data_IF_042043605579
#
_entry.id   IF_042043605579
#
_cell.length_a   1.000
_cell.length_b   1.000
_cell.length_c   1.000
_cell.angle_alpha   90.00
_cell.angle_beta   90.00
_cell.angle_gamma   90.00
#
_symmetry.space_group_name_H-M   'P 1'
#
loop_
_entity.id
_entity.type
_entity.pdbx_description
1 polymer ?
#
# COMPACT_ATOMS: atom_id res chain seq x y z
N UNK A 1 7.63 -18.63 -9.32
CA UNK A 1 8.11 -17.48 -10.20
C UNK A 1 7.76 -16.19 -8.72
N UNK A 2 8.49 -15.11 -8.24
CA UNK A 2 8.24 -14.23 -7.46
C UNK A 2 7.83 -13.24 -8.47
N UNK A 3 6.70 -12.25 -7.75
CA UNK A 3 6.12 -10.85 -8.41
C UNK A 3 6.13 -9.97 -8.30
N UNK A 4 7.88 -10.14 -8.19
CA UNK A 4 8.65 -8.72 -7.94
C UNK A 4 10.14 -8.73 -8.86
N UNK A 5 9.88 -9.76 -10.58
CA UNK A 5 10.91 -9.90 -10.68
C UNK A 5 11.17 -8.75 -11.69
N UNK A 6 9.74 -8.34 -12.22
CA UNK A 6 9.86 -7.25 -12.88
C UNK A 6 8.87 -6.37 -12.65
N UNK A 7 7.98 -6.70 -11.49
CA UNK A 7 7.09 -5.90 -10.81
C UNK A 7 7.41 -4.65 -10.27
N UNK A 8 6.90 -3.65 -10.15
CA UNK A 8 7.41 -2.18 -9.61
C UNK A 8 6.03 -2.03 -8.38
N UNK A 9 5.79 -1.76 -7.20
CA UNK A 9 4.18 -1.31 -6.68
C UNK A 9 5.24 0.57 -6.33
N UNK A 10 4.25 1.31 -6.28
CA UNK A 10 4.17 2.80 -6.05
C UNK A 10 3.22 2.90 -5.27
N UNK A 11 3.05 3.90 -4.24
CA UNK A 11 2.37 4.99 -4.23
C UNK A 11 2.43 6.28 -4.44
N UNK A 12 1.77 7.19 -5.30
CA UNK A 12 1.41 8.54 -5.41
C UNK A 12 0.14 9.16 -5.10
N UNK A 13 0.40 10.38 -4.36
CA UNK A 13 -0.55 11.30 -3.81
C UNK A 13 -1.28 12.11 -5.26
N UNK A 14 -1.87 12.03 -5.52
CA UNK A 14 -2.47 12.58 -6.64
C UNK A 14 -3.71 13.77 -6.27
N UNK A 15 -3.80 13.92 -5.04
CA UNK A 15 -4.83 15.27 -4.61
C UNK A 15 -4.36 15.01 -3.05
N UNK A 16 -3.94 16.05 -2.41
CA UNK A 16 -3.67 16.23 -0.99
C UNK A 16 -4.61 16.67 0.04
N UNK A 17 -5.85 16.83 -0.78
CA UNK A 17 -6.97 17.38 -0.14
C UNK A 17 -6.98 18.66 0.80
N UNK A 18 -5.43 19.19 0.21
CA UNK A 18 -5.49 20.71 1.02
C UNK A 18 -6.77 22.02 1.11
N UNK A 19 -7.53 21.38 -0.05
CA UNK A 19 -8.68 22.43 -0.62
C UNK A 19 -9.73 21.80 -0.25
N UNK A 20 -9.56 20.95 0.11
CA UNK A 20 -11.56 20.78 0.70
C UNK A 20 -10.97 19.70 2.15
N UNK A 21 -11.63 20.07 3.49
CA UNK A 21 -12.00 20.45 4.79
C UNK A 21 -12.24 18.95 5.51
N UNK A 22 -11.51 17.71 4.64
CA UNK A 22 -12.53 16.56 5.11
C UNK A 22 -11.88 15.17 4.27
N UNK A 23 -10.58 15.13 4.77
CA UNK A 23 -10.57 13.42 4.11
C UNK A 23 -10.26 13.33 3.14
N UNK A 24 -10.22 13.77 1.95
CA UNK A 24 -10.04 13.96 0.45
C UNK A 24 -8.97 13.73 0.10
N UNK A 25 -7.89 13.52 0.48
CA UNK A 25 -6.89 13.18 -0.22
C UNK A 25 -6.96 11.65 -1.24
N UNK A 26 -6.23 12.10 -2.48
CA UNK A 26 -6.36 11.01 -3.40
C UNK A 26 -5.19 10.12 -3.49
N UNK A 27 -4.78 9.28 -2.90
CA UNK A 27 -3.52 8.48 -3.76
C UNK A 27 -3.76 7.23 -4.25
N UNK A 28 -3.21 6.97 -5.15
CA UNK A 28 -2.84 5.97 -5.64
C UNK A 28 -2.04 5.01 -5.69
N UNK A 29 -2.49 4.01 -5.21
CA UNK A 29 -1.88 2.45 -5.13
C UNK A 29 -1.58 1.88 -6.97
N UNK A 30 0.03 1.98 -7.35
CA UNK A 30 -0.15 1.28 -8.76
C UNK A 30 0.93 0.07 -8.47
N UNK A 31 0.13 -1.18 -9.00
CA UNK A 31 1.05 -2.30 -8.42
C UNK A 31 1.13 -2.73 -10.36
N UNK A 32 2.40 -2.59 -10.77
CA UNK A 32 2.78 -3.28 -12.11
C UNK A 32 3.24 -3.80 -12.24
N UNK A 33 3.32 -5.04 -12.69
CA UNK A 33 3.70 -6.35 -13.08
C UNK A 33 4.17 -6.23 -15.01
N UNK A 34 4.68 -7.77 -15.14
CA UNK A 34 5.25 -7.97 -16.43
C UNK A 34 3.64 -7.91 -17.41
N UNK A 35 2.89 -8.56 -16.90
CA UNK A 35 1.09 -9.00 -17.80
C UNK A 35 0.20 -7.81 -17.54
N UNK A 36 0.07 -7.39 -16.14
CA UNK A 36 -0.73 -6.61 -15.79
C UNK A 36 -0.37 -5.11 -14.97
N UNK A 37 -1.44 -4.41 -15.52
CA UNK A 37 -1.59 -2.98 -14.76
C UNK A 37 -2.19 -2.80 -13.69
N UNK A 38 -2.51 -2.69 -12.19
CA UNK A 38 -3.40 -2.67 -11.83
C UNK A 38 -3.30 -1.21 -10.74
N UNK A 39 -4.33 -0.51 -10.79
CA UNK A 39 -4.38 1.00 -9.71
C UNK A 39 -5.73 1.21 -9.36
N UNK A 40 -5.47 1.53 -8.26
CA UNK A 40 -6.30 1.66 -7.03
C UNK A 40 -6.21 3.29 -6.85
N UNK A 41 -7.44 3.36 -6.17
CA UNK A 41 -7.34 5.30 -5.75
C UNK A 41 -7.94 4.86 -4.02
N UNK A 42 -6.79 5.49 -2.99
CA UNK A 42 -7.44 5.06 -1.96
C UNK A 42 -7.54 6.18 -0.93
N UNK A 43 -8.23 6.59 -0.30
CA UNK A 43 -8.22 7.64 0.72
C UNK A 43 -7.11 7.90 1.96
N UNK A 44 -6.90 8.40 2.44
CA UNK A 44 -6.02 8.89 3.78
C UNK A 44 -6.56 7.82 5.15
N UNK A 45 -7.99 7.09 5.13
CA UNK A 45 -8.12 6.22 6.26
C UNK A 45 -7.56 4.87 5.45
N UNK A 46 -7.98 4.39 3.98
CA UNK A 46 -7.25 3.29 3.92
C UNK A 46 -5.71 3.01 3.82
N UNK A 47 -5.02 4.16 3.28
CA UNK A 47 -3.51 3.85 3.32
C UNK A 47 -3.00 3.43 5.08
N UNK A 48 -3.77 4.64 5.97
CA UNK A 48 -3.38 4.37 7.61
C UNK A 48 -3.99 2.61 8.32
N UNK A 49 -4.92 2.03 7.68
CA UNK A 49 -5.23 0.62 7.45
C UNK A 49 -4.55 -0.20 7.20
N UNK A 50 -3.91 -0.12 5.81
CA UNK A 50 -2.84 -0.70 5.32
C UNK A 50 -1.45 -0.84 6.05
N UNK A 51 -1.02 0.35 6.45
CA UNK A 51 -0.34 0.44 7.22
C UNK A 51 -0.21 -0.16 8.59
N UNK A 52 -1.60 -0.02 9.25
CA UNK A 52 -1.42 -0.73 10.44
C UNK A 52 -1.58 -2.23 10.22
N UNK A 53 -2.18 -3.05 9.16
CA UNK A 53 -2.13 -4.19 8.69
C UNK A 53 -0.37 -4.72 8.75
N UNK A 54 0.13 -4.16 7.24
CA UNK A 54 1.40 -4.55 7.22
C UNK A 54 2.07 -4.44 8.71
N UNK A 55 2.36 -3.84 10.12
CA UNK A 55 2.88 -4.03 10.91
C UNK A 55 2.65 -5.15 11.71
N UNK A 56 1.29 -4.98 11.94
CA UNK A 56 0.97 -6.39 12.80
C UNK A 56 1.15 -7.41 11.75
N UNK A 57 1.41 -7.78 10.47
CA UNK A 57 2.17 -9.07 9.49
C UNK A 57 3.62 -9.27 9.88
N UNK A 58 4.31 -7.90 9.71
CA UNK A 58 5.65 -7.79 9.96
C UNK A 58 6.07 -8.34 11.72
N UNK A 59 5.34 -8.04 12.41
CA UNK A 59 5.56 -8.42 14.06
C UNK A 59 5.16 -10.33 13.82
N UNK A 60 3.60 -10.82 13.67
CA UNK A 60 3.62 -12.00 13.12
C UNK A 60 4.85 -12.88 12.90
N UNK A 61 5.61 -11.86 11.90
CA UNK A 61 6.00 -13.08 11.23
C UNK A 61 7.90 -13.02 11.41
N UNK A 62 7.95 -11.66 12.07
CA UNK A 62 9.26 -11.57 13.60
C UNK A 62 9.15 -12.39 14.69
N UNK A 63 7.89 -12.88 14.97
CA UNK A 63 7.74 -13.45 16.91
C UNK A 63 7.76 -14.92 15.97
N UNK A 64 7.30 -15.74 14.99
CA UNK A 64 7.31 -16.97 14.76
C UNK A 64 8.51 -17.08 14.00
N UNK A 65 9.73 -16.49 13.39
CA UNK A 65 10.58 -16.70 13.17
C UNK A 65 11.55 -17.09 14.53
N UNK A 66 11.51 -16.22 15.58
CA UNK A 66 11.71 -16.14 16.72
C UNK A 66 11.84 -17.73 17.94
N UNK A 67 10.59 -18.08 17.07
CA UNK A 67 9.71 -19.57 18.03
C UNK A 67 10.81 -20.78 17.14
N UNK A 68 11.26 -20.86 16.19
CA UNK A 68 11.83 -22.00 15.69
C UNK A 68 13.53 -21.24 15.93
#
# INVERSE_FOLDING_TARGET
MSLTTDGSLYFKILDDGTTRSDHSAVIQLAIDTCDSHARYLLTQTDLANIRRDCNRILKELSERRMAK
#
